data_IF_368949415207
#
_entry.id   IF_368949415207
#
_cell.length_a   1.000
_cell.length_b   1.000
_cell.length_c   1.000
_cell.angle_alpha   90.00
_cell.angle_beta   90.00
_cell.angle_gamma   90.00
#
_symmetry.space_group_name_H-M   'P 1'
#
loop_
_entity.id
_entity.type
_entity.pdbx_description
1 polymer ?
#
# COMPACT_ATOMS: atom_id res chain seq x y z
N UNK A 1 -2.94 11.27 7.18
CA UNK A 1 -3.89 10.88 6.11
C UNK A 1 -3.57 9.93 5.40
N UNK A 2 -3.14 9.41 4.54
CA UNK A 2 -2.76 8.24 4.04
C UNK A 2 -4.17 6.99 4.76
N UNK A 3 -3.44 6.82 5.97
CA UNK A 3 -3.86 5.52 6.91
C UNK A 3 -5.34 5.68 6.72
N UNK A 4 -5.78 6.24 7.57
CA UNK A 4 -6.88 7.27 7.49
C UNK A 4 -7.80 7.24 6.20
N UNK A 5 -7.41 7.68 5.03
CA UNK A 5 -7.82 7.47 3.62
C UNK A 5 -7.91 6.19 3.18
N UNK A 6 -7.41 5.03 3.59
CA UNK A 6 -7.26 3.65 2.69
C UNK A 6 -8.15 2.43 3.75
N UNK A 7 -8.52 3.17 5.09
CA UNK A 7 -9.35 2.52 6.03
C UNK A 7 -11.08 3.02 6.21
N UNK A 8 -10.73 4.32 5.43
CA UNK A 8 -12.14 4.94 4.81
C UNK A 8 -12.55 4.58 3.76
N UNK A 9 -11.87 4.28 2.36
CA UNK A 9 -12.09 3.23 1.44
C UNK A 9 -12.13 2.07 1.42
N UNK A 10 -12.38 1.62 2.93
CA UNK A 10 -12.83 -0.01 3.23
C UNK A 10 -11.32 -0.90 3.73
N UNK A 11 -10.68 -0.86 3.00
CA UNK A 11 -9.17 -1.17 3.58
C UNK A 11 -9.39 -2.07 5.34
N UNK A 12 -9.11 -3.21 5.67
CA UNK A 12 -9.15 -4.04 6.49
C UNK A 12 -7.67 -3.40 7.17
N UNK A 13 -6.65 -3.35 7.35
CA UNK A 13 -6.19 -2.96 7.86
C UNK A 13 -4.76 -2.70 6.49
N UNK A 14 -4.06 -1.68 7.32
CA UNK A 14 -2.61 -0.97 6.28
C UNK A 14 -1.95 -0.87 7.26
N UNK A 15 -0.28 -0.87 6.54
CA UNK A 15 0.86 -0.74 7.64
C UNK A 15 1.68 0.11 6.60
N UNK A 16 2.24 0.79 6.80
CA UNK A 16 3.46 2.44 6.52
C UNK A 16 4.84 1.95 7.23
N UNK A 17 5.69 1.69 6.22
CA UNK A 17 7.13 1.95 7.01
C UNK A 17 7.42 3.22 5.91
N UNK A 18 8.16 4.31 6.72
CA UNK A 18 9.21 5.46 5.88
C UNK A 18 10.40 4.84 6.75
N UNK A 19 11.56 5.03 5.87
CA UNK A 19 12.77 4.48 6.39
C UNK A 19 13.86 5.69 5.30
N UNK A 20 14.37 6.11 6.22
CA UNK A 20 15.58 7.39 6.11
C UNK A 20 15.81 8.68 7.08
N UNK A 21 16.06 9.28 6.40
CA UNK A 21 16.75 10.66 7.24
C UNK A 21 15.69 11.35 7.53
N UNK A 22 14.23 11.03 7.91
CA UNK A 22 13.45 11.59 8.09
C UNK A 22 12.91 12.79 9.24
N UNK A 23 12.65 14.20 8.73
CA UNK A 23 12.60 15.17 9.26
C UNK A 23 14.15 16.03 8.86
N UNK A 24 14.86 15.64 8.32
CA UNK A 24 16.26 16.03 8.08
C UNK A 24 17.19 15.91 8.98
N UNK A 25 16.95 14.61 10.03
CA UNK A 25 17.64 13.80 11.14
C UNK A 25 19.37 13.59 10.63
N UNK A 26 20.32 13.65 10.72
CA UNK A 26 21.50 13.51 10.39
C UNK A 26 21.21 11.72 10.33
N UNK A 27 21.06 10.94 11.51
CA UNK A 27 20.73 9.41 11.71
C UNK A 27 19.50 8.81 10.61
N UNK A 28 19.38 7.87 10.10
CA UNK A 28 18.71 7.32 9.62
C UNK A 28 17.50 6.48 10.41
N UNK A 29 16.51 6.64 10.67
CA UNK A 29 15.72 5.86 11.25
C UNK A 29 13.79 5.39 10.19
N UNK A 30 13.68 4.50 10.68
CA UNK A 30 12.46 3.48 10.19
C UNK A 30 11.17 3.75 11.37
N UNK A 31 10.16 4.69 10.64
CA UNK A 31 9.37 4.43 11.56
C UNK A 31 8.28 3.82 10.77
N UNK A 32 7.35 3.64 11.63
CA UNK A 32 6.39 2.63 10.92
C UNK A 32 5.14 3.25 11.51
N UNK A 33 4.00 2.71 10.86
CA UNK A 33 2.58 3.14 11.50
C UNK A 33 1.38 1.86 11.07
N UNK A 34 0.94 1.58 11.94
CA UNK A 34 -0.07 0.29 11.60
C UNK A 34 -1.33 0.53 11.90
N UNK A 35 -2.44 0.04 11.16
CA UNK A 35 -3.73 0.27 11.80
C UNK A 35 -4.81 -1.10 11.29
N UNK A 36 -5.24 -1.28 12.01
CA UNK A 36 -5.91 -2.76 11.32
C UNK A 36 -5.47 -3.80 11.80
N UNK A 37 -6.05 -5.24 10.81
CA UNK A 37 -5.04 -6.33 10.64
C UNK A 37 -4.77 -6.62 9.36
N UNK A 38 -3.16 -6.44 9.45
CA UNK A 38 -2.32 -6.71 8.40
C UNK A 38 -1.49 -8.66 8.58
N UNK A 39 -2.48 -9.25 8.12
CA UNK A 39 -1.84 -11.27 8.12
C UNK A 39 -0.83 -11.15 7.92
N UNK A 40 0.59 -10.98 7.35
CA UNK A 40 1.56 -11.25 6.89
C UNK A 40 2.32 -12.69 6.65
N UNK A 41 1.36 -13.55 7.43
CA UNK A 41 1.94 -15.09 7.53
C UNK A 41 1.22 -16.17 6.91
N UNK A 42 -0.26 -15.16 6.70
CA UNK A 42 -1.22 -15.85 6.10
C UNK A 42 -1.57 -16.33 4.49
N UNK A 43 -1.17 -16.89 3.46
CA UNK A 43 -1.50 -16.93 2.30
C UNK A 43 -2.47 -16.52 1.50
N UNK A 44 -3.35 -16.95 2.43
CA UNK A 44 -5.31 -16.61 1.57
C UNK A 44 -5.44 -14.99 1.87
N UNK A 45 -4.44 -14.22 2.49
CA UNK A 45 -5.17 -12.75 2.50
C UNK A 45 -4.62 -12.19 1.31
N UNK A 46 -5.13 -11.65 1.04
CA UNK A 46 -4.74 -10.46 -0.07
C UNK A 46 -4.59 -9.28 0.40
N UNK A 47 -3.43 -8.97 0.32
CA UNK A 47 -2.44 -7.76 0.89
C UNK A 47 -1.58 -7.34 -0.40
N UNK A 48 -2.03 -6.21 -0.87
CA UNK A 48 -1.42 -5.48 -1.55
C UNK A 48 0.01 -4.94 -0.99
N UNK A 49 1.31 -4.99 -1.42
CA UNK A 49 2.30 -4.38 -1.27
C UNK A 49 2.82 -3.21 -2.58
N UNK A 50 3.03 -2.75 -1.58
CA UNK A 50 3.93 -1.10 -2.85
C UNK A 50 5.26 -0.61 -2.40
N UNK A 51 6.11 -0.61 -2.88
CA UNK A 51 7.13 0.49 -2.60
C UNK A 51 7.60 2.05 -3.30
N UNK A 52 8.06 2.88 -2.65
CA UNK A 52 7.91 3.99 -3.39
C UNK A 52 9.34 4.86 -2.79
N UNK A 53 9.89 5.73 -3.57
CA UNK A 53 10.94 6.57 -2.89
C UNK A 53 10.78 7.88 -3.25
N UNK A 54 11.52 8.58 -2.08
CA UNK A 54 10.83 10.14 -2.64
C UNK A 54 12.67 10.43 -1.84
N UNK A 55 12.99 11.38 -3.22
CA UNK A 55 14.38 11.98 -3.42
C UNK A 55 14.26 13.57 -2.36
N UNK A 56 14.71 13.39 -1.30
CA UNK A 56 14.61 15.13 -0.84
C UNK A 56 16.19 15.46 -0.82
N UNK A 57 16.22 16.35 -0.44
CA UNK A 57 17.57 17.49 -0.48
C UNK A 57 18.57 16.59 0.50
N UNK A 58 18.09 16.20 1.92
CA UNK A 58 18.95 15.13 2.59
C UNK A 58 19.06 13.58 1.92
N UNK A 59 18.85 13.06 1.07
CA UNK A 59 18.83 12.01 0.20
C UNK A 59 17.50 11.40 0.29
N UNK A 60 17.57 9.65 -0.05
CA UNK A 60 16.61 9.43 -0.03
C UNK A 60 15.96 8.85 1.09
N UNK A 61 14.47 8.82 1.16
CA UNK A 61 13.95 8.58 1.81
C UNK A 61 12.49 7.08 1.33
N UNK A 62 12.98 5.71 1.50
CA UNK A 62 11.97 4.39 1.30
C UNK A 62 11.19 4.35 2.38
N UNK A 63 9.53 4.08 1.05
CA UNK A 63 8.45 4.13 1.60
C UNK A 63 7.90 2.95 1.31
N UNK A 64 7.30 1.79 2.15
CA UNK A 64 7.26 0.28 1.98
C UNK A 64 5.49 0.43 2.55
N UNK A 65 4.57 0.00 1.93
CA UNK A 65 3.50 0.29 2.31
C UNK A 65 2.47 -1.59 1.92
N UNK A 66 1.67 -1.76 2.81
CA UNK A 66 1.06 -2.68 3.03
C UNK A 66 -0.53 -3.12 3.20
N UNK A 67 -1.57 -2.61 2.47
CA UNK A 67 -2.76 -3.20 2.35
C UNK A 67 -3.35 -4.17 2.26
N UNK A 68 -4.39 -4.47 3.36
CA UNK A 68 -4.98 -5.67 3.52
C UNK A 68 -6.37 -5.41 2.85
N UNK A 69 -6.97 -6.01 1.92
CA UNK A 69 -8.58 -5.86 1.24
C UNK A 69 -9.60 -6.99 2.33
N UNK A 70 -9.31 -7.96 2.62
CA UNK A 70 -9.25 -9.52 2.93
C UNK A 70 -9.23 -10.53 2.89
N UNK A 71 -9.69 -11.75 3.30
CA UNK A 71 -9.76 -12.97 3.00
C UNK A 71 -9.66 -13.69 1.53
N UNK A 72 -9.30 -14.00 0.21
CA UNK A 72 -9.80 -14.29 -0.78
C UNK A 72 -10.54 -15.90 -0.21
N UNK A 73 -12.16 -15.88 -0.27
CA UNK A 73 -12.38 -17.27 0.02
C UNK A 73 -12.44 -18.41 -1.53
N UNK A 74 -12.36 -19.36 -2.04
CA UNK A 74 -11.45 -19.74 -3.34
C UNK A 74 -12.90 -19.90 -3.69
N UNK A 75 -13.58 -19.07 -4.25
CA UNK A 75 -14.43 -19.11 -5.38
C UNK A 75 -15.34 -17.80 -5.91
N UNK A 76 -14.18 -16.91 -6.08
CA UNK A 76 -14.47 -15.87 -6.83
C UNK A 76 -13.60 -15.68 -8.17
N UNK A 77 -13.90 -15.92 -9.08
CA UNK A 77 -13.35 -15.79 -10.31
C UNK A 77 -12.84 -14.24 -10.94
N UNK A 78 -13.98 -13.54 -10.56
CA UNK A 78 -13.68 -12.11 -10.72
C UNK A 78 -12.95 -11.37 -9.64
N UNK A 79 -11.77 -11.92 -9.24
CA UNK A 79 -11.50 -10.58 -8.27
C UNK A 79 -10.02 -10.33 -9.08
N UNK A 80 -9.62 -11.17 -10.00
CA UNK A 80 -8.74 -10.56 -10.93
C UNK A 80 -8.95 -9.45 -12.04
N UNK A 81 -10.74 -9.43 -12.21
CA UNK A 81 -10.63 -8.89 -13.69
C UNK A 81 -11.32 -7.28 -13.22
N UNK A 82 -11.39 -6.55 -12.16
CA UNK A 82 -11.25 -5.20 -11.89
C UNK A 82 -9.69 -4.43 -11.39
N UNK A 83 -8.94 -5.17 -11.52
CA UNK A 83 -7.46 -4.77 -12.00
C UNK A 83 -7.35 -4.29 -13.32
N UNK A 84 -7.84 -5.10 -13.90
CA UNK A 84 -7.91 -4.81 -15.72
C UNK A 84 -8.73 -4.13 -16.16
N UNK A 85 -10.03 -4.12 -15.73
CA UNK A 85 -11.17 -3.40 -16.39
C UNK A 85 -10.98 -1.64 -15.86
N UNK A 86 -10.24 -1.28 -14.76
CA UNK A 86 -9.90 -0.09 -14.18
C UNK A 86 -8.41 0.48 -14.98
N UNK A 87 -7.82 -0.09 -15.88
CA UNK A 87 -7.05 -0.09 -16.94
C UNK A 87 -7.30 0.06 -17.69
N UNK A 88 -7.78 -0.56 -18.50
CA UNK A 88 -8.66 -0.59 -19.94
C UNK A 88 -9.26 0.86 -19.84
N UNK A 89 -9.69 1.29 -18.85
CA UNK A 89 -10.69 2.41 -19.06
C UNK A 89 -9.46 3.63 -19.15
N UNK A 90 -8.61 3.82 -18.53
CA UNK A 90 -7.26 4.62 -18.53
C UNK A 90 -6.65 4.74 -19.98
N UNK A 91 -6.70 3.92 -20.62
CA UNK A 91 -6.37 3.81 -22.22
C UNK A 91 -7.42 4.14 -23.21
N UNK A 92 -8.63 4.91 -22.64
CA UNK A 92 -9.12 4.93 -24.01
C UNK A 92 -10.03 6.39 -23.99
N UNK A 93 -9.12 7.77 -22.85
CA UNK A 93 -9.62 8.71 -23.08
C UNK A 93 -8.81 9.91 -23.76
N UNK A 94 -7.57 9.28 -24.57
CA UNK A 94 -6.85 9.90 -25.38
C UNK A 94 -7.46 9.82 -26.67
N UNK A 95 -8.01 10.64 -27.12
CA UNK A 95 -8.61 11.97 -28.34
C UNK A 95 -9.36 12.93 -27.55
#
# INVERSE_FOLDING_TARGET
RAVQSAMRLGAKGIRINCGGRLGGAEIARTEWYREGRVPLHTLRSDVDYGVASAHTTYGICGIKVWIYLGDIMEHNPFAKDKKSEDKALEQGTGL
#
